data_IF_006119003031
#
_entry.id   IF_006119003031
#
_cell.length_a   1.000
_cell.length_b   1.000
_cell.length_c   1.000
_cell.angle_alpha   90.00
_cell.angle_beta   90.00
_cell.angle_gamma   90.00
#
_symmetry.space_group_name_H-M   'P 1'
#
loop_
_entity.id
_entity.type
_entity.pdbx_description
1 polymer ?
#
# COMPACT_ATOMS: atom_id res chain seq x y z
N UNK A 1 19.74 -17.62 16.57
CA UNK A 1 19.48 -16.82 15.89
C UNK A 1 18.83 -16.48 14.13
N UNK A 2 18.37 -16.08 13.79
CA UNK A 2 17.89 -15.75 12.29
C UNK A 2 18.78 -15.79 11.19
N UNK A 3 18.94 -16.25 10.34
CA UNK A 3 20.07 -16.04 9.25
C UNK A 3 19.46 -14.82 8.57
N UNK A 4 20.65 -13.81 8.13
CA UNK A 4 20.61 -13.01 6.96
C UNK A 4 19.35 -13.23 5.81
N UNK A 5 19.87 -14.55 5.36
CA UNK A 5 18.96 -14.75 3.99
C UNK A 5 17.63 -15.03 4.38
N UNK A 6 17.33 -15.61 6.08
CA UNK A 6 16.26 -15.88 6.20
C UNK A 6 15.33 -14.72 6.50
N UNK A 7 16.31 -13.40 7.12
CA UNK A 7 15.28 -11.97 7.66
C UNK A 7 15.19 -11.36 5.81
N UNK A 8 15.55 -11.78 4.95
CA UNK A 8 15.62 -11.12 3.45
C UNK A 8 14.44 -11.97 2.65
N UNK A 9 14.13 -13.20 2.83
CA UNK A 9 13.08 -14.09 2.51
C UNK A 9 12.00 -13.04 2.82
N UNK A 10 11.79 -13.26 4.56
CA UNK A 10 10.65 -12.30 5.10
C UNK A 10 10.24 -11.11 4.44
N UNK A 11 11.52 -10.32 4.52
CA UNK A 11 11.49 -8.96 3.85
C UNK A 11 10.50 -8.77 2.27
N UNK A 12 10.88 -9.73 1.31
CA UNK A 12 10.77 -10.19 -0.09
C UNK A 12 9.27 -10.69 0.00
N UNK A 13 8.77 -11.47 0.96
CA UNK A 13 7.23 -11.76 1.20
C UNK A 13 6.52 -10.44 1.85
N UNK A 14 6.72 -9.88 2.71
CA UNK A 14 5.96 -8.88 2.90
C UNK A 14 6.04 -7.83 1.54
N UNK A 15 6.87 -7.37 1.54
CA UNK A 15 7.42 -6.61 -0.24
C UNK A 15 6.19 -7.38 -1.07
N UNK A 16 6.23 -8.81 -1.66
CA UNK A 16 4.87 -9.47 -2.33
C UNK A 16 3.78 -9.57 -1.89
N UNK A 17 3.49 -9.14 -0.58
CA UNK A 17 2.25 -9.53 -0.19
C UNK A 17 1.33 -7.96 0.05
N UNK A 18 2.17 -6.59 0.27
CA UNK A 18 1.80 -5.26 -0.62
C UNK A 18 1.69 -4.93 -1.76
N UNK A 19 1.84 -5.93 -2.57
CA UNK A 19 1.96 -5.74 -4.30
C UNK A 19 0.35 -5.67 -4.39
N UNK A 20 0.37 -4.88 -4.73
CA UNK A 20 -0.61 -4.52 -6.10
C UNK A 20 -1.16 -5.78 -7.35
N UNK A 21 -0.04 -6.02 -7.79
CA UNK A 21 0.34 -7.05 -9.15
C UNK A 21 0.14 -8.33 -8.32
N UNK A 22 -0.82 -9.13 -8.93
CA UNK A 22 -0.86 -10.58 -9.51
C UNK A 22 0.53 -11.19 -9.15
N UNK A 23 0.64 -12.75 -8.29
CA UNK A 23 1.71 -13.27 -8.79
C UNK A 23 3.01 -13.68 -9.81
N UNK A 24 1.92 -13.85 -10.79
CA UNK A 24 2.10 -14.16 -12.04
C UNK A 24 2.91 -13.36 -13.08
N UNK A 25 2.24 -11.50 -12.93
CA UNK A 25 2.08 -11.11 -13.80
C UNK A 25 3.24 -9.81 -13.07
N UNK A 26 3.81 -9.70 -11.46
CA UNK A 26 4.69 -9.03 -10.97
C UNK A 26 6.23 -9.12 -11.85
N UNK A 27 6.81 -7.59 -11.62
CA UNK A 27 7.85 -7.35 -12.08
C UNK A 27 8.96 -7.77 -11.07
N UNK A 28 9.82 -8.73 -11.61
CA UNK A 28 11.21 -9.39 -10.98
C UNK A 28 11.81 -7.60 -10.30
N UNK A 29 11.82 -6.74 -11.64
CA UNK A 29 12.98 -5.74 -11.07
C UNK A 29 13.15 -5.37 -9.73
N UNK A 30 11.41 -4.98 -9.26
CA UNK A 30 11.48 -4.50 -7.49
C UNK A 30 12.27 -5.14 -6.69
N UNK A 31 12.25 -6.67 -6.92
CA UNK A 31 13.13 -8.03 -6.08
C UNK A 31 14.70 -7.40 -6.43
N UNK A 32 15.34 -7.56 -7.24
CA UNK A 32 16.63 -7.06 -7.91
C UNK A 32 16.92 -5.88 -7.14
N UNK A 33 16.13 -4.76 -7.33
CA UNK A 33 16.35 -3.29 -7.14
C UNK A 33 16.29 -3.53 -5.31
N UNK A 34 15.60 -4.01 -4.50
CA UNK A 34 15.38 -4.28 -2.93
C UNK A 34 16.91 -5.29 -2.75
N UNK A 35 17.04 -6.21 -3.54
CA UNK A 35 18.62 -7.02 -3.01
C UNK A 35 19.71 -6.24 -3.50
N UNK A 36 19.78 -4.90 -4.68
CA UNK A 36 20.53 -4.15 -4.52
C UNK A 36 21.53 -3.48 -3.68
N UNK A 37 19.95 -2.72 -2.98
CA UNK A 37 19.91 -1.87 -2.07
C UNK A 37 20.74 -2.23 -0.96
N UNK A 38 20.06 -3.58 -0.35
CA UNK A 38 20.15 -4.95 0.89
C UNK A 38 21.68 -4.80 0.42
N UNK A 39 22.28 -5.09 -0.17
CA UNK A 39 23.37 -5.98 -0.31
C UNK A 39 24.54 -4.46 0.11
N UNK A 40 24.15 -2.96 -0.66
CA UNK A 40 25.01 -2.16 -0.42
C UNK A 40 24.92 -1.71 0.78
N UNK A 41 23.87 -1.39 1.59
CA UNK A 41 23.75 -1.42 3.09
C UNK A 41 24.68 -2.55 3.90
N UNK A 42 24.63 -4.05 3.33
CA UNK A 42 25.04 -4.73 4.27
C UNK A 42 26.93 -4.35 4.32
N UNK A 43 27.74 -3.70 2.82
CA UNK A 43 28.91 -3.38 3.08
C UNK A 43 29.33 -1.99 3.59
N UNK A 44 28.28 -0.98 3.44
CA UNK A 44 28.27 0.22 4.00
C UNK A 44 28.59 0.05 5.71
N UNK A 45 27.57 -0.48 5.91
CA UNK A 45 27.80 -0.68 7.71
C UNK A 45 27.23 -1.77 8.02
N UNK A 46 28.21 -3.00 8.28
CA UNK A 46 27.93 -5.04 8.35
C UNK A 46 27.82 -4.47 10.36
N UNK A 47 28.42 -3.64 11.27
CA UNK A 47 27.82 -3.76 12.41
C UNK A 47 26.30 -3.44 12.94
N UNK A 48 25.28 -2.67 11.97
CA UNK A 48 23.95 -2.82 12.59
C UNK A 48 23.13 -3.61 11.55
N UNK A 49 23.89 -3.99 10.04
CA UNK A 49 22.93 -4.40 9.17
C UNK A 49 21.86 -5.64 9.71
N UNK A 50 22.46 -6.68 10.33
CA UNK A 50 21.25 -7.31 10.84
C UNK A 50 19.91 -6.61 11.56
N UNK A 51 20.27 -6.25 12.36
CA UNK A 51 19.56 -5.31 13.07
C UNK A 51 18.38 -4.51 12.60
N UNK A 52 19.02 -3.63 11.35
CA UNK A 52 18.53 -3.25 10.63
C UNK A 52 17.12 -3.33 9.44
N UNK A 53 17.66 -4.97 9.48
CA UNK A 53 16.90 -5.45 8.47
C UNK A 53 16.15 -6.35 9.16
N UNK A 54 16.14 -6.76 10.24
CA UNK A 54 15.00 -7.34 11.30
C UNK A 54 13.90 -5.79 11.46
N UNK A 55 14.53 -4.83 11.88
CA UNK A 55 13.67 -3.51 11.50
C UNK A 55 12.74 -3.31 10.82
N UNK A 56 13.45 -3.11 9.74
CA UNK A 56 12.57 -3.20 7.99
C UNK A 56 11.95 -4.09 8.30
N UNK A 57 11.64 -5.21 8.58
CA UNK A 57 10.89 -6.46 8.40
C UNK A 57 9.81 -5.81 9.29
N UNK A 58 10.19 -5.73 10.51
CA UNK A 58 9.16 -5.07 11.89
C UNK A 58 8.10 -4.48 11.64
N UNK A 59 8.90 -2.87 10.26
CA UNK A 59 7.88 -2.19 9.65
C UNK A 59 7.22 -2.37 8.82
N UNK A 60 7.59 -3.03 8.31
CA UNK A 60 6.65 -3.45 6.81
C UNK A 60 5.58 -4.61 7.14
N UNK A 61 5.72 -5.18 8.28
CA UNK A 61 4.66 -5.90 8.87
C UNK A 61 3.49 -4.95 9.69
N UNK A 62 4.20 -3.62 10.06
CA UNK A 62 3.44 -2.65 10.94
C UNK A 62 2.60 -2.31 10.34
N UNK A 63 3.17 -2.06 8.98
CA UNK A 63 2.43 -0.86 7.91
C UNK A 63 1.64 -1.78 7.36
N UNK A 64 1.58 -3.14 6.59
CA UNK A 64 0.29 -4.11 6.57
C UNK A 64 -0.82 -4.03 7.44
N UNK A 65 -0.15 -4.00 8.98
CA UNK A 65 -1.19 -4.15 9.85
C UNK A 65 -2.30 -2.93 9.77
N UNK A 66 -1.43 -1.81 9.61
CA UNK A 66 -1.69 -0.49 9.91
C UNK A 66 -3.02 -0.42 8.85
N UNK A 67 -2.77 -0.61 7.96
CA UNK A 67 -3.76 -0.63 6.26
C UNK A 67 -4.66 -1.07 6.67
N UNK A 68 -4.22 -2.64 7.05
CA UNK A 68 -5.79 -3.52 7.09
C UNK A 68 -6.88 -2.99 8.48
N UNK A 69 -5.86 -2.56 9.57
CA UNK A 69 -6.76 -1.67 10.61
C UNK A 69 -7.79 -0.46 9.89
N UNK A 70 -6.85 0.02 9.36
CA UNK A 70 -7.48 1.49 8.32
C UNK A 70 -8.49 1.51 7.68
N UNK A 71 -8.48 0.42 6.87
CA UNK A 71 -9.94 -0.19 6.14
C UNK A 71 -10.86 -0.51 6.99
N UNK A 72 -10.60 -1.47 7.93
CA UNK A 72 -11.74 -2.20 8.42
C UNK A 72 -12.47 -0.90 9.75
N UNK A 73 -11.94 0.04 9.99
CA UNK A 73 -12.19 1.09 11.39
C UNK A 73 -12.68 2.67 10.36
N UNK A 74 -11.97 3.09 9.41
CA UNK A 74 -12.09 4.01 8.60
C UNK A 74 -12.43 3.73 6.91
N UNK A 75 -13.28 3.04 6.65
CA UNK A 75 -13.24 2.51 5.16
C UNK A 75 -13.68 3.82 4.09
N UNK A 76 -14.02 4.98 4.65
CA UNK A 76 -14.02 6.32 4.04
C UNK A 76 -12.93 7.70 4.04
N UNK A 77 -11.36 6.57 5.14
CA UNK A 77 -10.13 7.56 4.95
C UNK A 77 -9.31 7.71 2.99
N UNK A 78 -9.83 6.87 2.35
CA UNK A 78 -9.35 7.32 1.59
C UNK A 78 -9.93 8.01 0.46
N UNK A 79 -11.37 8.33 0.65
CA UNK A 79 -12.07 9.72 0.24
C UNK A 79 -11.54 10.95 0.36
N UNK A 80 -11.01 11.15 -0.86
CA UNK A 80 -10.52 13.38 -0.78
C UNK A 80 -11.73 13.94 -0.26
N UNK A 81 -11.43 15.01 0.48
CA UNK A 81 -12.41 15.67 1.17
C UNK A 81 -13.41 16.09 0.31
N UNK A 82 -12.95 16.10 -0.91
CA UNK A 82 -13.92 16.86 -2.21
C UNK A 82 -15.05 15.41 -2.39
N UNK A 83 -14.56 14.50 -2.45
CA UNK A 83 -15.65 12.95 -2.34
C UNK A 83 -16.88 13.22 -1.39
N UNK A 84 -16.24 13.56 -0.37
CA UNK A 84 -16.87 13.11 1.15
C UNK A 84 -18.24 14.87 1.23
N UNK A 85 -17.54 15.91 0.61
CA UNK A 85 -18.73 16.85 0.34
C UNK A 85 -19.56 16.36 -0.71
N UNK A 86 -19.31 16.09 -2.00
CA UNK A 86 -20.25 15.49 -2.84
C UNK A 86 -20.80 14.28 -2.26
N UNK A 87 -20.66 13.44 -1.71
CA UNK A 87 -21.40 12.06 -1.33
C UNK A 87 -22.40 13.07 0.08
N UNK A 88 -21.78 14.40 0.68
CA UNK A 88 -22.37 14.87 1.69
C UNK A 88 -23.89 15.63 1.10
N UNK A 89 -23.41 16.45 -0.18
CA UNK A 89 -24.32 17.32 -1.09
C UNK A 89 -25.29 16.25 -1.72
N UNK A 90 -25.07 15.63 -1.97
CA UNK A 90 -25.87 14.25 -2.68
C UNK A 90 -26.84 14.20 -1.49
N UNK A 91 -26.30 13.33 -0.49
CA UNK A 91 -27.42 13.05 0.94
C UNK A 91 -28.25 14.17 1.68
N UNK A 92 -28.12 15.16 1.37
CA UNK A 92 -28.85 16.35 1.93
C UNK A 92 -29.65 17.23 0.77
N UNK A 93 -29.55 16.90 -0.74
CA UNK A 93 -30.23 17.36 -1.67
C UNK A 93 -29.81 18.31 -2.41
N UNK A 94 -28.68 18.67 -2.14
CA UNK A 94 -27.55 20.09 -2.75
C UNK A 94 -26.83 19.68 -3.77
N UNK A 95 -27.04 18.55 -4.40
CA UNK A 95 -26.18 18.08 -5.64
C UNK A 95 -27.23 16.84 -6.21
N UNK A 96 -28.37 17.65 -6.96
CA UNK A 96 -29.06 16.14 -7.77
C UNK A 96 -29.37 15.94 -9.33
N UNK A 97 -29.11 15.02 -9.65
CA UNK A 97 -28.71 14.63 -10.99
C UNK A 97 -29.90 15.83 -11.51
N UNK A 98 -29.55 16.15 -12.48
CA UNK A 98 -30.27 16.69 -14.00
C UNK A 98 -30.93 15.91 -14.67
N UNK A 99 -32.65 16.11 -14.11
CA UNK A 99 -33.23 15.37 -14.88
C UNK A 99 -33.10 15.90 -16.99
N UNK A 100 -33.17 14.77 -17.27
CA UNK A 100 -33.08 14.84 -18.92
C UNK A 100 -34.35 15.07 -19.08
N UNK A 101 -34.51 16.32 -19.55
CA UNK A 101 -35.99 17.05 -20.03
C UNK A 101 -35.59 16.77 -21.54
N UNK A 102 -36.32 15.22 -21.86
CA UNK A 102 -36.91 15.22 -23.51
C UNK A 102 -37.47 15.86 -23.54
N UNK A 103 -37.21 17.09 -24.20
CA UNK A 103 -38.05 17.64 -25.59
C UNK A 103 -38.02 16.86 -26.72
N UNK A 104 -38.94 16.01 -26.90
CA UNK A 104 -38.93 15.49 -27.87
C UNK A 104 -40.74 16.16 -27.91
N UNK A 105 -41.31 16.61 -28.37
CA UNK A 105 -42.46 16.53 -29.34
C UNK A 105 -43.03 17.45 -30.48
N UNK A 106 -43.17 17.26 -31.55
CA UNK A 106 -43.55 18.28 -32.75
C UNK A 106 -44.80 18.90 -32.94
#
# INVERSE_FOLDING_TARGET
MATTQSVYRSLVREVNKASISAPATRSKTIANHLRAVIENSRHSNPQYFDHDLENAVTFMRSQRMYKILLERYNPLHDMSTEERVKATARRVGLDMPVKETGEQDH
#
